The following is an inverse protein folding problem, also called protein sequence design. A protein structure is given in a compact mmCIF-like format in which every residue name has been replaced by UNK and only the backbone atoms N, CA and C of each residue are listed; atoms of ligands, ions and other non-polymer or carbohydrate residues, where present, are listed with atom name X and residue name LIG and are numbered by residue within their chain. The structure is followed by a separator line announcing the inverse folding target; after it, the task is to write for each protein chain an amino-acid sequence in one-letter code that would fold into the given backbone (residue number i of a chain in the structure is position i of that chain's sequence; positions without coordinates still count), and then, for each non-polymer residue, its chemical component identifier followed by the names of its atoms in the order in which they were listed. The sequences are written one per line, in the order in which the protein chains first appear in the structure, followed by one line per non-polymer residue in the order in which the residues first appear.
data_IF_613144471722
#
_entry.id   IF_613144471722
#
_cell.length_a   1.000
_cell.length_b   1.000
_cell.length_c   1.000
_cell.angle_alpha   90.00
_cell.angle_beta   90.00
_cell.angle_gamma   90.00
#
_symmetry.space_group_name_H-M   'P 1'
#
loop_
_entity.id
_entity.type
_entity.pdbx_description
1 polymer ?
#
# COMPACT_ATOMS: atom_id res chain seq x y z
N UNK A 1 -44.85 -0.78 -0.84
CA UNK A 1 -43.60 -0.33 -0.90
C UNK A 1 -43.17 -1.61 -0.76
N UNK A 2 -42.57 -2.68 -1.29
CA UNK A 2 -41.45 -3.81 -2.10
C UNK A 2 -41.61 -3.65 -3.26
N UNK A 3 -42.92 -2.72 -4.06
CA UNK A 3 -42.13 -3.28 -5.43
C UNK A 3 -41.48 -1.61 -5.97
N UNK A 4 -41.32 -1.08 -5.96
CA UNK A 4 -40.75 0.30 -6.16
C UNK A 4 -39.23 -0.09 -6.00
N UNK A 5 -38.32 -0.49 -4.88
CA UNK A 5 -37.24 -1.22 -4.97
C UNK A 5 -36.94 -2.01 -6.07
N UNK A 6 -37.74 -2.99 -6.42
CA UNK A 6 -37.53 -4.12 -7.66
C UNK A 6 -37.31 -3.21 -8.93
N UNK A 7 -38.18 -2.27 -9.17
CA UNK A 7 -38.22 -1.51 -10.86
C UNK A 7 -36.63 -0.85 -11.04
N UNK A 8 -36.68 0.22 -9.73
CA UNK A 8 -34.89 0.58 -9.33
C UNK A 8 -33.93 -0.32 -9.58
N UNK A 9 -33.72 -1.60 -9.10
CA UNK A 9 -32.73 -2.46 -9.50
C UNK A 9 -32.89 -3.36 -10.69
N UNK A 10 -34.40 -3.18 -11.46
CA UNK A 10 -34.01 -3.94 -12.99
C UNK A 10 -33.57 -2.60 -13.67
N UNK A 11 -34.32 -1.58 -13.76
CA UNK A 11 -33.89 -0.14 -14.48
C UNK A 11 -32.13 -0.35 -15.00
N UNK A 12 -31.40 -0.37 -13.44
CA UNK A 12 -29.88 0.09 -13.22
C UNK A 12 -28.87 -1.61 -13.77
N UNK A 13 -29.61 -2.51 -13.69
CA UNK A 13 -29.61 -4.15 -14.42
C UNK A 13 -29.83 -3.53 -16.15
N UNK A 14 -30.62 -3.11 -16.77
CA UNK A 14 -31.28 -2.86 -17.80
C UNK A 14 -30.08 -1.73 -18.31
N UNK A 15 -29.55 -1.18 -17.61
CA UNK A 15 -28.64 0.13 -17.98
C UNK A 15 -27.32 -0.79 -18.01
N UNK A 16 -26.97 -1.54 -17.99
CA UNK A 16 -25.78 -2.18 -18.08
C UNK A 16 -25.71 -3.03 -18.97
N UNK A 17 -26.69 -3.30 -19.35
CA UNK A 17 -26.95 -4.03 -20.74
C UNK A 17 -26.86 -3.47 -21.95
N UNK A 18 -27.18 -2.80 -22.04
CA UNK A 18 -27.34 -1.63 -23.39
C UNK A 18 -25.92 -1.20 -23.52
N UNK A 19 -24.80 -1.13 -23.09
CA UNK A 19 -23.56 -0.79 -23.44
C UNK A 19 -22.89 -1.75 -24.30
N UNK A 20 -23.10 -1.05 -26.08
CA UNK A 20 -22.76 -1.81 -27.46
C UNK A 20 -20.73 -1.99 -26.59
N UNK A 21 -20.44 -3.12 -26.61
CA UNK A 21 -18.79 -3.23 -26.16
C UNK A 21 -18.46 -3.26 -27.73
N UNK A 22 -18.29 -1.98 -28.13
CA UNK A 22 -17.40 -1.53 -29.07
C UNK A 22 -15.65 -1.14 -28.56
N UNK A 23 -14.65 -2.63 -28.50
CA UNK A 23 -13.20 -2.83 -28.09
C UNK A 23 -12.36 -1.94 -27.23
N UNK A 24 -13.69 -1.59 -26.07
CA UNK A 24 -12.86 -0.40 -25.45
C UNK A 24 -12.40 -1.14 -23.87
N UNK A 25 -12.08 -2.47 -23.73
CA UNK A 25 -11.90 -3.19 -22.64
C UNK A 25 -10.92 -3.47 -22.52
N UNK A 26 -9.50 -3.48 -21.78
CA UNK A 26 -8.18 -3.56 -22.28
C UNK A 26 -7.47 -4.51 -20.10
N UNK A 27 -7.07 -5.87 -20.58
CA UNK A 27 -7.13 -5.98 -19.12
C UNK A 27 -5.47 -6.55 -19.54
N UNK A 28 -4.68 -6.33 -17.99
CA UNK A 28 -2.91 -7.01 -18.30
C UNK A 28 -2.63 -6.81 -16.90
N UNK A 29 -1.37 -7.27 -17.01
CA UNK A 29 -0.71 -7.73 -15.59
C UNK A 29 0.42 -6.14 -15.97
N UNK A 30 0.58 -6.07 -14.83
CA UNK A 30 1.21 -5.13 -14.10
C UNK A 30 2.51 -5.71 -12.31
N UNK A 31 3.53 -5.14 -12.44
CA UNK A 31 4.35 -5.23 -11.50
C UNK A 31 5.30 -4.32 -11.12
N UNK A 32 5.47 -3.95 -10.08
CA UNK A 32 6.54 -2.60 -9.57
C UNK A 32 6.97 -2.96 -7.92
N UNK A 33 7.84 -2.22 -7.56
CA UNK A 33 8.90 -1.44 -6.85
C UNK A 33 7.75 -0.42 -5.99
N UNK A 34 7.61 -0.66 -4.43
CA UNK A 34 7.18 0.46 -3.19
C UNK A 34 7.65 0.82 -2.55
N UNK A 35 7.41 2.41 -1.99
CA UNK A 35 8.30 2.97 -0.74
C UNK A 35 7.05 3.00 -0.18
N UNK A 36 7.23 3.23 1.42
CA UNK A 36 5.87 3.38 1.71
C UNK A 36 6.82 3.99 3.02
N UNK A 37 5.92 5.08 3.45
CA UNK A 37 6.31 5.95 4.75
C UNK A 37 5.40 5.78 5.60
N UNK A 38 5.43 5.59 6.78
CA UNK A 38 4.12 5.42 7.85
C UNK A 38 4.12 7.60 8.57
N UNK A 39 3.01 8.02 8.24
CA UNK A 39 2.91 9.46 8.69
C UNK A 39 2.39 9.30 10.15
N UNK A 40 2.98 9.93 11.10
CA UNK A 40 2.58 9.58 12.75
C UNK A 40 3.21 10.93 13.09
N UNK A 41 2.72 11.52 13.91
CA UNK A 41 3.19 12.37 15.00
C UNK A 41 3.69 11.58 16.27
N UNK A 42 5.27 11.50 15.79
CA UNK A 42 6.70 11.16 17.17
C UNK A 42 6.67 11.86 17.93
N UNK A 43 6.30 13.29 17.90
CA UNK A 43 6.51 14.71 18.96
C UNK A 43 6.22 13.92 20.49
N UNK A 44 5.47 13.10 20.70
CA UNK A 44 5.42 11.98 22.65
C UNK A 44 5.83 11.15 22.48
N UNK A 45 6.96 11.01 21.46
CA UNK A 45 7.46 9.14 21.58
C UNK A 45 9.23 9.82 21.35
N UNK A 46 9.24 9.22 22.81
CA UNK A 46 10.89 9.78 23.26
C UNK A 46 11.80 8.83 22.46
N UNK A 47 12.58 9.44 21.68
CA UNK A 47 13.63 8.30 20.89
C UNK A 47 13.29 7.70 20.48
N UNK A 48 12.56 7.71 19.52
CA UNK A 48 11.62 6.88 17.99
C UNK A 48 11.33 7.53 17.13
N UNK A 49 11.83 6.97 16.03
CA UNK A 49 11.54 7.42 14.61
C UNK A 49 11.00 6.04 13.19
N UNK A 50 10.15 6.69 12.51
CA UNK A 50 9.82 5.63 11.58
C UNK A 50 10.44 6.15 10.27
N UNK A 51 11.03 4.87 9.85
CA UNK A 51 12.04 4.79 8.65
C UNK A 51 11.07 4.13 7.49
N UNK A 52 11.29 5.05 6.14
CA UNK A 52 10.34 4.31 5.27
C UNK A 52 11.11 3.12 4.94
N UNK A 53 10.21 1.96 4.18
CA UNK A 53 11.23 0.50 3.66
C UNK A 53 10.30 0.51 2.26
N UNK A 54 10.80 -0.48 1.61
CA UNK A 54 10.70 -1.09 0.07
C UNK A 54 9.56 -2.13 0.48
N UNK A 55 8.75 -2.45 -0.75
CA UNK A 55 8.08 -3.26 -0.80
C UNK A 55 8.15 -3.66 -2.50
N UNK A 56 6.82 -4.77 -2.83
CA UNK A 56 6.41 -4.38 -4.09
C UNK A 56 5.30 -4.68 -4.64
N UNK A 57 4.46 -4.72 -5.56
CA UNK A 57 3.41 -4.44 -5.93
C UNK A 57 3.14 -5.38 -7.07
N UNK A 58 1.98 -6.11 -7.16
CA UNK A 58 1.65 -6.88 -8.60
C UNK A 58 -0.13 -7.15 -8.36
N UNK A 59 -0.16 -6.15 -10.20
CA UNK A 59 -1.82 -6.24 -10.15
C UNK A 59 -2.66 -6.87 -11.45
N UNK A 60 -3.77 -6.93 -11.51
CA UNK A 60 -4.38 -6.73 -13.11
C UNK A 60 -5.16 -5.47 -13.30
N UNK A 61 -4.22 -4.73 -13.99
CA UNK A 61 -5.15 -3.01 -14.47
C UNK A 61 -6.19 -3.89 -15.22
N UNK A 62 -7.72 -3.36 -15.03
CA UNK A 62 -8.42 -3.40 -16.49
C UNK A 62 -8.74 -1.61 -17.04
N UNK A 63 -8.96 -1.26 -17.97
CA UNK A 63 -9.02 -0.34 -18.30
C UNK A 63 -9.86 -0.13 -19.26
N UNK A 64 -10.93 0.39 -19.16
CA UNK A 64 -12.48 0.65 -19.90
C UNK A 64 -12.18 2.23 -20.41
N UNK A 65 -11.97 2.67 -22.08
CA UNK A 65 -11.97 3.47 -22.90
C UNK A 65 -13.05 4.01 -22.78
N UNK A 66 -13.75 5.32 -22.50
CA UNK A 66 -14.91 6.22 -22.88
C UNK A 66 -14.30 6.55 -24.51
N UNK A 67 -13.68 7.79 -24.98
CA UNK A 67 -13.09 8.27 -25.60
C UNK A 67 -11.30 8.12 -26.03
N UNK A 68 -10.88 8.98 -26.72
CA UNK A 68 -9.38 8.85 -27.08
C UNK A 68 -8.82 9.75 -25.97
N UNK A 69 -9.50 10.26 -25.27
CA UNK A 69 -8.44 10.82 -23.83
C UNK A 69 -9.14 10.56 -22.22
N UNK A 70 -9.97 9.52 -22.27
CA UNK A 70 -11.15 9.54 -20.96
C UNK A 70 -10.90 8.14 -20.94
N UNK A 71 -10.64 7.49 -20.12
CA UNK A 71 -10.65 6.25 -19.55
C UNK A 71 -10.70 5.73 -18.22
N UNK A 72 -11.88 4.67 -17.28
CA UNK A 72 -12.33 4.51 -16.34
C UNK A 72 -11.38 3.14 -16.29
N UNK A 73 -9.99 3.29 -15.15
CA UNK A 73 -9.09 2.25 -14.56
C UNK A 73 -9.64 1.23 -13.35
N UNK A 74 -9.62 0.24 -13.45
CA UNK A 74 -9.70 -0.34 -12.14
C UNK A 74 -8.48 -1.41 -11.85
N UNK A 75 -7.71 -1.58 -11.04
CA UNK A 75 -6.57 -2.00 -10.47
C UNK A 75 -6.45 -2.90 -9.60
N UNK A 76 -7.73 -4.00 -9.12
CA UNK A 76 -6.88 -4.98 -8.20
C UNK A 76 -5.54 -5.63 -7.92
N UNK A 77 -5.14 -5.16 -7.24
CA UNK A 77 -3.72 -5.62 -7.05
C UNK A 77 -3.15 -5.95 -5.52
N UNK A 78 -1.98 -6.86 -5.29
CA UNK A 78 -1.53 -7.16 -3.65
C UNK A 78 -0.54 -5.96 -3.96
N UNK A 79 -0.40 -5.11 -2.65
CA UNK A 79 0.83 -4.58 -2.41
C UNK A 79 1.76 -4.44 -1.04
N UNK A 80 2.97 -4.58 -1.15
CA UNK A 80 3.49 -4.83 0.25
C UNK A 80 3.53 -2.93 0.79
N UNK A 81 3.07 -2.51 1.98
CA UNK A 81 3.54 -1.21 2.73
C UNK A 81 4.29 -1.28 3.95
N UNK A 82 5.36 -1.44 3.91
CA UNK A 82 6.19 -1.30 4.52
C UNK A 82 7.55 -0.46 5.44
N UNK A 83 7.22 -0.43 6.71
CA UNK A 83 7.97 0.63 7.57
C UNK A 83 9.41 -0.30 8.55
N UNK A 84 10.13 0.48 9.19
CA UNK A 84 10.44 0.53 10.37
C UNK A 84 10.43 1.42 11.22
N UNK A 85 10.40 0.43 12.63
CA UNK A 85 10.47 1.43 13.93
C UNK A 85 11.68 1.09 14.05
N UNK A 86 12.77 2.49 14.43
CA UNK A 86 13.90 2.32 15.02
C UNK A 86 14.20 3.22 16.22
N UNK A 87 14.43 3.13 17.28
CA UNK A 87 14.98 3.58 18.29
C UNK A 87 16.38 4.81 18.20
N UNK A 88 16.04 5.60 18.88
CA UNK A 88 17.20 6.75 18.40
C UNK A 88 18.12 6.80 20.11
N UNK A 89 19.26 7.48 20.03
CA UNK A 89 19.86 8.29 21.16
C UNK A 89 20.30 6.49 21.94
N UNK A 90 19.76 6.67 23.53
CA UNK A 90 20.02 5.41 24.70
C UNK A 90 19.56 4.45 23.85
N UNK A 91 18.72 4.35 23.30
CA UNK A 91 18.06 2.97 23.15
C UNK A 91 18.25 2.68 21.75
N UNK A 92 19.69 3.19 20.98
CA UNK A 92 20.16 2.88 19.79
C UNK A 92 20.09 1.29 19.08
N UNK A 93 20.34 0.60 18.45
CA UNK A 93 19.98 -0.61 18.24
C UNK A 93 18.58 -1.18 18.29
N UNK A 94 17.88 -0.74 18.80
CA UNK A 94 16.46 -1.39 18.78
C UNK A 94 15.68 -0.96 18.03
N UNK A 95 15.04 -1.97 17.43
CA UNK A 95 14.18 -2.09 15.18
C UNK A 95 13.33 -2.96 15.75
N UNK A 96 12.52 -2.73 14.33
CA UNK A 96 11.28 -3.38 14.08
C UNK A 96 10.98 -3.39 12.89
N UNK A 97 11.42 -4.00 11.97
CA UNK A 97 10.84 -4.01 10.53
C UNK A 97 9.69 -4.74 10.31
N UNK A 98 8.55 -3.66 9.88
CA UNK A 98 7.17 -4.49 9.41
C UNK A 98 7.34 -3.92 8.23
N UNK A 99 6.74 -5.93 7.46
CA UNK A 99 6.58 -5.84 6.51
C UNK A 99 5.14 -6.29 6.26
N UNK A 100 4.13 -5.16 5.67
CA UNK A 100 2.91 -5.09 5.58
C UNK A 100 2.35 -6.08 4.31
N UNK A 101 1.57 -6.54 3.69
CA UNK A 101 0.45 -7.13 2.70
C UNK A 101 -0.64 -6.27 2.93
N UNK A 102 -1.02 -6.05 1.63
CA UNK A 102 -2.57 -5.56 1.74
C UNK A 102 -3.02 -6.03 0.20
N UNK A 103 -4.12 -6.08 -0.09
CA UNK A 103 -5.00 -6.19 -1.18
C UNK A 103 -5.83 -5.35 -1.11
N UNK A 104 -5.25 -4.76 -2.38
CA UNK A 104 -6.56 -3.15 -2.78
C UNK A 104 -7.10 -3.31 -4.01
N UNK A 105 -7.71 -2.44 -3.87
CA UNK A 105 -8.37 -2.26 -5.04
C UNK A 105 -8.46 -0.35 -5.52
N UNK A 106 -7.53 0.31 -6.15
CA UNK A 106 -7.58 1.15 -6.79
C UNK A 106 -8.65 1.08 -8.12
N UNK A 107 -9.35 2.43 -8.25
CA UNK A 107 -10.64 3.12 -9.09
C UNK A 107 -10.24 4.48 -9.33
N UNK A 108 -9.90 4.65 -10.98
CA UNK A 108 -9.20 6.08 -11.54
C UNK A 108 -9.76 6.33 -12.61
N UNK A 109 -10.04 7.45 -12.60
CA UNK A 109 -10.21 8.53 -14.06
C UNK A 109 -8.78 8.26 -15.15
N UNK A 110 -8.39 7.88 -15.60
CA UNK A 110 -7.26 7.82 -17.11
C UNK A 110 -7.80 8.90 -17.90
N UNK A 111 -6.36 9.83 -17.32
CA UNK A 111 -6.73 11.20 -18.91
C UNK A 111 -5.39 10.81 -19.44
N UNK A 112 -5.29 10.18 -20.68
CA UNK A 112 -4.69 10.30 -21.91
C UNK A 112 -4.01 11.84 -22.45
N UNK A 113 -2.72 11.75 -23.09
CA UNK A 113 -2.32 12.68 -23.97
C UNK A 113 -1.56 12.45 -24.81
N UNK A 114 -1.20 13.36 -26.30
CA UNK A 114 0.31 12.68 -26.51
C UNK A 114 -0.11 12.35 -27.87
N UNK A 115 0.38 11.44 -28.59
CA UNK A 115 0.60 10.87 -30.13
C UNK A 115 -0.07 9.94 -30.55
N UNK A 116 -0.15 9.06 -31.54
CA UNK A 116 -0.57 8.02 -31.85
C UNK A 116 -0.41 6.49 -31.23
N UNK A 117 0.91 6.56 -31.09
CA UNK A 117 1.49 5.36 -30.83
C UNK A 117 2.04 5.48 -28.84
N UNK A 118 2.65 6.53 -28.74
CA UNK A 118 3.07 6.95 -27.29
C UNK A 118 2.48 8.13 -26.69
N UNK A 119 1.97 7.72 -25.54
CA UNK A 119 0.89 8.81 -24.80
C UNK A 119 1.68 9.13 -23.56
N UNK A 120 1.41 10.10 -22.84
CA UNK A 120 1.26 10.32 -21.64
C UNK A 120 -0.42 9.96 -20.76
N UNK A 121 -0.04 9.92 -19.46
CA UNK A 121 -1.09 9.73 -18.96
C UNK A 121 -1.17 9.78 -17.50
N UNK A 122 -2.44 10.58 -17.13
CA UNK A 122 -2.43 10.89 -15.61
C UNK A 122 -3.50 9.73 -14.92
N UNK A 123 -3.49 9.38 -13.86
CA UNK A 123 -4.18 8.97 -12.96
C UNK A 123 -4.76 9.51 -11.78
N UNK A 124 -5.94 9.57 -11.89
CA UNK A 124 -6.67 10.44 -10.76
C UNK A 124 -8.00 9.48 -9.74
N UNK A 125 -8.02 9.01 -8.51
CA UNK A 125 -9.04 8.23 -8.25
C UNK A 125 -8.70 8.39 -6.52
N UNK A 126 -9.07 7.20 -6.39
CA UNK A 126 -9.47 6.21 -5.18
C UNK A 126 -8.99 5.24 -4.89
N UNK A 127 -8.07 4.51 -3.54
CA UNK A 127 -8.83 3.56 -3.27
C UNK A 127 -9.51 2.46 -2.09
N UNK A 128 -9.47 1.42 -2.03
CA UNK A 128 -9.86 0.53 -0.75
C UNK A 128 -9.04 -0.47 -0.38
N UNK A 129 -8.05 -0.66 0.55
CA UNK A 129 -7.59 -1.51 0.67
C UNK A 129 -8.00 -2.60 1.72
N UNK A 130 -7.37 -3.94 2.05
CA UNK A 130 -7.48 -4.43 3.23
C UNK A 130 -6.49 -5.43 3.53
N UNK A 131 -5.62 -5.06 4.79
CA UNK A 131 -4.52 -5.19 5.54
C UNK A 131 -4.59 -6.84 5.70
N UNK A 132 -3.85 -8.13 4.83
CA UNK A 132 -4.12 -9.52 5.34
C UNK A 132 -3.46 -9.59 6.06
N UNK A 133 -1.91 -9.60 6.51
CA UNK A 133 -1.03 -10.07 6.99
C UNK A 133 0.29 -8.99 7.63
N UNK A 134 0.52 -9.05 8.23
CA UNK A 134 2.04 -8.20 8.75
C UNK A 134 2.81 -8.98 9.07
N UNK A 135 4.22 -9.12 9.19
CA UNK A 135 5.30 -9.64 9.82
C UNK A 135 6.53 -8.34 10.64
N UNK A 136 6.58 -9.05 11.71
CA UNK A 136 7.58 -8.04 12.49
C UNK A 136 9.37 -9.33 12.64
N UNK A 137 9.84 -8.15 12.36
CA UNK A 137 11.21 -8.91 12.66
C UNK A 137 12.04 -7.62 13.37
N UNK A 138 12.72 -7.58 14.37
CA UNK A 138 13.40 -6.90 14.89
C UNK A 138 14.42 -7.52 16.53
N UNK A 139 14.96 -6.29 17.23
CA UNK A 139 15.87 -6.66 18.06
C UNK A 139 15.13 -5.91 19.25
N UNK A 140 14.77 -6.21 20.62
CA UNK A 140 14.57 -5.80 21.77
C UNK A 140 15.61 -5.93 22.99
N UNK A 141 15.74 -5.29 23.92
CA UNK A 141 16.59 -5.96 25.28
C UNK A 141 15.62 -6.66 25.93
N UNK A 142 16.24 -7.96 25.82
CA UNK A 142 16.05 -9.58 26.83
C UNK A 142 16.23 -8.73 28.15
N UNK A 143 14.80 -8.20 29.42
CA UNK A 143 14.86 -8.08 30.05
C UNK A 143 14.37 -9.26 30.98
N UNK A 144 14.87 -10.51 30.83
CA UNK A 144 13.91 -11.79 31.68
C UNK A 144 15.74 -12.72 31.78
N UNK A 145 16.73 -12.56 30.62
CA UNK A 145 17.76 -13.48 30.85
C UNK A 145 19.05 -12.67 31.05
N UNK A 146 18.75 -11.98 32.12
CA UNK A 146 19.81 -11.21 32.22
C UNK A 146 21.06 -12.18 33.31
N UNK A 147 22.52 -11.60 32.46
CA UNK A 147 23.61 -12.53 33.51
C UNK A 147 23.68 -12.54 34.52
N UNK A 148 23.43 -13.59 35.13
CA UNK A 148 23.34 -13.64 36.55
C UNK A 148 24.75 -12.18 37.44
N UNK A 149 24.52 -11.41 38.05
CA UNK A 149 25.31 -10.77 38.97
C UNK A 149 26.60 -11.11 39.15
N UNK A 150 27.52 -11.66 38.89
CA UNK A 150 28.65 -12.19 39.62
C UNK A 150 29.68 -11.01 40.20
N UNK A 151 29.28 -10.96 41.21
CA UNK A 151 29.94 -10.12 41.98
C UNK A 151 31.08 -10.40 41.83
N UNK A 152 31.86 -9.75 40.50
CA UNK A 152 33.23 -9.39 40.77
C UNK A 152 33.54 -8.06 40.69
N UNK A 153 33.73 -7.30 41.94
CA UNK A 153 34.16 -6.13 42.14
C UNK A 153 35.29 -5.53 41.55
N UNK A 154 35.20 -4.73 40.33
CA UNK A 154 36.61 -4.52 39.51
C UNK A 154 35.54 -3.01 39.15
N UNK A 155 36.04 -1.66 39.44
CA UNK A 155 35.59 -0.20 39.78
C UNK A 155 36.01 0.17 38.24
N UNK A 156 34.73 -0.33 37.33
CA UNK A 156 34.78 0.35 35.95
C UNK A 156 32.94 0.22 35.73
N UNK A 157 32.90 1.62 36.07
CA UNK A 157 31.01 1.76 36.03
C UNK A 157 30.65 1.88 34.54
N UNK A 158 29.77 0.46 34.34
CA UNK A 158 29.58 0.48 33.07
C UNK A 158 29.17 1.65 32.63
N UNK A 159 29.48 2.31 31.56
CA UNK A 159 29.51 3.66 31.04
C UNK A 159 28.15 3.69 30.31
N UNK A 160 27.13 2.51 29.88
CA UNK A 160 26.07 2.52 29.39
C UNK A 160 25.06 0.99 30.08
N UNK A 161 24.11 1.60 30.84
CA UNK A 161 23.37 0.46 31.56
C UNK A 161 22.99 -0.52 30.22
N UNK A 162 22.72 -0.48 29.08
CA UNK A 162 22.59 -1.40 27.69
C UNK A 162 23.56 -2.26 27.29
N UNK A 163 24.90 -1.86 27.62
CA UNK A 163 25.80 -2.68 26.80
C UNK A 163 25.78 -3.64 27.75
N UNK A 164 25.33 -4.32 29.01
CA UNK A 164 25.07 -5.88 29.83
C UNK A 164 23.38 -6.32 29.34
N UNK A 165 22.69 -5.88 28.63
CA UNK A 165 21.91 -6.44 28.13
C UNK A 165 21.79 -7.59 26.98
N UNK A 166 22.08 -8.80 27.15
CA UNK A 166 21.57 -9.81 25.45
C UNK A 166 20.51 -8.97 24.67
N UNK A 167 21.01 -8.67 23.77
CA UNK A 167 19.46 -8.57 22.54
C UNK A 167 18.78 -10.00 22.36
N UNK A 168 17.85 -9.99 22.43
CA UNK A 168 16.65 -10.66 21.50
C UNK A 168 15.73 -10.16 20.60
N UNK A 169 16.80 -11.59 19.78
CA UNK A 169 15.70 -11.14 18.20
C UNK A 169 14.70 -12.00 18.07
N UNK A 170 13.88 -11.33 17.04
CA UNK A 170 12.58 -11.88 16.95
C UNK A 170 12.03 -11.84 15.66
N UNK A 171 11.63 -12.69 15.51
CA UNK A 171 10.89 -13.10 13.83
C UNK A 171 9.55 -13.51 13.70
N UNK A 172 8.35 -13.04 13.92
CA UNK A 172 7.14 -13.60 13.74
C UNK A 172 5.89 -12.85 12.95
N UNK A 173 5.04 -13.67 12.67
CA UNK A 173 3.50 -13.10 12.59
C UNK A 173 2.86 -12.23 13.21
N UNK A 174 2.24 -11.05 13.29
CA UNK A 174 1.64 -9.95 14.01
C UNK A 174 0.38 -11.13 14.45
N UNK A 175 -0.03 -11.37 15.23
CA UNK A 175 -1.07 -11.39 15.50
C UNK A 175 -2.18 -10.04 15.58
N UNK A 176 -3.28 -10.00 14.57
CA UNK A 176 -4.30 -8.78 14.50
C UNK A 176 -4.93 -8.82 15.63
N UNK A 177 -5.57 -7.96 16.72
CA UNK A 177 -6.08 -7.25 17.52
C UNK A 177 -7.04 -6.64 17.20
N UNK A 178 -8.23 -7.22 17.27
CA UNK A 178 -9.79 -6.80 16.51
C UNK A 178 -10.04 -5.15 17.38
N UNK A 179 -9.59 -5.03 18.31
CA UNK A 179 -9.99 -4.18 18.97
C UNK A 179 -9.12 -2.93 18.84
N UNK A 180 -7.42 -2.81 18.34
CA UNK A 180 -6.92 -2.10 18.27
C UNK A 180 -6.42 -2.08 16.93
N UNK A 181 -6.35 -2.95 15.91
CA UNK A 181 -6.11 -3.13 14.73
C UNK A 181 -7.36 -2.64 13.55
N UNK A 182 -7.27 -1.26 12.85
CA UNK A 182 -7.94 -0.82 11.69
C UNK A 182 -7.21 -2.25 10.55
N UNK A 183 -8.09 -3.03 9.77
CA UNK A 183 -7.60 -3.44 8.33
C UNK A 183 -7.89 -2.94 7.74
N UNK A 184 -8.94 -2.14 7.51
CA UNK A 184 -9.79 -1.42 6.01
C UNK A 184 -8.83 -0.13 6.06
N UNK A 185 -8.36 0.20 4.82
CA UNK A 185 -7.92 1.19 4.76
C UNK A 185 -8.62 1.80 3.65
N UNK A 186 -8.73 3.09 3.92
CA UNK A 186 -9.22 4.09 2.07
C UNK A 186 -8.29 5.40 1.82
N UNK A 187 -8.34 5.48 1.10
CA UNK A 187 -7.51 6.52 0.48
C UNK A 187 -7.30 6.81 -0.89
N UNK A 188 -6.90 8.38 -0.93
CA UNK A 188 -6.37 8.66 -2.53
C UNK A 188 -5.41 8.57 -3.59
N UNK A 189 -5.87 8.60 -4.79
CA UNK A 189 -4.24 8.60 -5.10
C UNK A 189 -4.19 9.38 -6.45
N UNK A 190 -3.26 9.63 -7.10
CA UNK A 190 -2.66 10.28 -8.23
C UNK A 190 -1.10 9.03 -8.50
N UNK A 191 -1.73 9.51 -10.20
CA UNK A 191 -0.32 8.51 -11.13
C UNK A 191 -0.16 9.05 -12.47
N UNK A 192 1.44 9.47 -12.59
CA UNK A 192 1.43 10.03 -13.64
C UNK A 192 2.29 9.10 -14.38
N UNK A 193 2.23 8.38 -15.82
CA UNK A 193 3.10 7.64 -16.55
C UNK A 193 3.33 7.59 -18.24
N UNK A 194 3.43 6.97 -18.73
CA UNK A 194 3.78 7.01 -19.89
C UNK A 194 3.41 5.50 -20.84
N UNK A 195 2.46 5.68 -22.08
CA UNK A 195 2.33 4.33 -22.44
C UNK A 195 3.12 4.39 -23.91
N UNK A 196 2.63 2.74 -24.42
CA UNK A 196 3.43 2.75 -26.10
C UNK A 196 2.45 1.60 -26.28
N UNK A 197 1.60 1.70 -27.47
CA UNK A 197 1.10 0.90 -27.98
C UNK A 197 1.62 0.41 -29.59
N UNK A 198 1.40 -0.85 -28.96
CA UNK A 198 2.04 -1.82 -30.39
C UNK A 198 1.11 -3.00 -30.80
N UNK A 199 0.88 -3.08 -32.46
CA UNK A 199 0.04 -4.04 -33.08
C UNK A 199 -1.05 -3.65 -32.59
N UNK A 200 -2.05 -2.16 -32.26
CA UNK A 200 -3.39 -2.08 -32.22
C UNK A 200 -3.89 -2.62 -30.87
N UNK A 201 -2.97 -4.11 -30.26
CA UNK A 201 -3.59 -4.94 -29.40
C UNK A 201 -2.82 -4.78 -27.82
N UNK A 202 -1.43 -4.50 -27.97
CA UNK A 202 -0.87 -4.87 -26.65
C UNK A 202 -0.62 -2.73 -25.98
N UNK A 203 -0.76 -3.05 -24.82
CA UNK A 203 -0.32 -1.11 -24.44
C UNK A 203 0.59 -1.53 -23.44
N UNK A 204 2.06 -1.11 -23.44
CA UNK A 204 2.77 -1.40 -22.62
C UNK A 204 3.01 -0.01 -21.89
N UNK A 205 3.06 -0.17 -20.50
CA UNK A 205 3.17 1.15 -19.64
C UNK A 205 4.26 1.28 -18.69
N UNK A 206 4.70 2.12 -17.70
CA UNK A 206 5.21 2.41 -17.20
C UNK A 206 4.73 3.43 -16.37
N UNK A 207 4.36 3.60 -14.66
CA UNK A 207 3.53 4.61 -13.96
C UNK A 207 4.34 5.05 -12.71
N UNK A 208 4.47 6.02 -12.48
CA UNK A 208 4.87 6.64 -10.81
C UNK A 208 3.53 6.74 -10.46
N UNK A 209 3.14 6.28 -9.04
CA UNK A 209 1.73 6.44 -8.34
C UNK A 209 1.71 6.63 -7.06
N UNK A 210 1.08 7.84 -6.53
CA UNK A 210 1.15 8.00 -4.68
C UNK A 210 -0.02 7.68 -4.40
N UNK A 211 -0.07 7.16 -3.03
CA UNK A 211 -0.91 6.46 -2.52
C UNK A 211 -0.88 7.31 -0.77
N UNK A 212 -2.09 8.58 -0.92
CA UNK A 212 -2.19 8.88 0.17
C UNK A 212 -3.85 7.81 1.22
N UNK A 213 -3.04 7.65 2.15
CA UNK A 213 -4.27 6.97 3.18
C UNK A 213 -5.28 7.63 3.89
N UNK A 214 -6.66 7.71 3.95
CA UNK A 214 -7.04 9.04 4.82
C UNK A 214 -7.56 7.87 6.29
N UNK A 215 -7.19 6.73 6.01
CA UNK A 215 -7.99 5.82 7.38
C UNK A 215 -6.36 5.77 7.95
N UNK A 216 -6.59 5.39 9.52
CA UNK A 216 -5.91 5.10 10.53
C UNK A 216 -5.80 3.75 10.71
N UNK A 217 -4.74 3.60 10.21
CA UNK A 217 -4.20 1.63 10.74
C UNK A 217 -4.73 1.28 12.31
N UNK A 218 -4.88 2.51 12.94
CA UNK A 218 -5.01 2.07 14.22
C UNK A 218 -6.88 2.17 14.78
N UNK A 219 -7.62 1.61 15.60
CA UNK A 219 -8.75 2.05 15.84
C UNK A 219 -8.92 3.13 17.53
N UNK A 220 -9.78 3.70 17.86
CA UNK A 220 -9.58 4.55 19.12
C UNK A 220 -9.73 3.31 20.11
N UNK A 221 -8.70 3.13 20.84
CA UNK A 221 -8.79 2.22 21.60
C UNK A 221 -8.60 2.46 23.03
N UNK A 222 -7.89 3.47 22.81
CA UNK A 222 -7.37 4.28 24.23
C UNK A 222 -7.13 5.53 23.99
N UNK A 223 -7.45 6.40 24.86
CA UNK A 223 -6.95 8.10 25.35
C UNK A 223 -5.47 8.47 24.14
N UNK A 224 -5.95 9.21 23.43
CA UNK A 224 -4.46 9.98 22.85
C UNK A 224 -4.18 9.24 22.09
N UNK A 225 -4.29 8.56 21.65
CA UNK A 225 -3.90 7.34 20.15
C UNK A 225 -3.22 8.36 18.90
N UNK A 226 -1.46 8.25 18.85
CA UNK A 226 -1.11 8.88 17.87
C UNK A 226 -1.61 8.46 16.46
N UNK A 227 -2.44 8.70 15.53
CA UNK A 227 -3.08 8.23 14.10
C UNK A 227 -1.55 8.20 13.38
N UNK A 228 -1.92 6.96 12.83
CA UNK A 228 -0.42 6.10 11.65
C UNK A 228 -1.74 5.98 10.45
N UNK A 229 -0.84 6.80 9.59
CA UNK A 229 -1.95 6.53 7.76
C UNK A 229 -0.64 6.16 6.85
N UNK A 230 -0.65 5.73 5.62
CA UNK A 230 0.07 4.89 4.95
C UNK A 230 0.49 6.13 3.75
N UNK A 231 1.58 6.37 3.48
CA UNK A 231 2.09 7.17 2.38
C UNK A 231 2.81 6.42 1.69
N UNK A 232 2.09 5.97 0.04
CA UNK A 232 3.10 5.03 -0.69
C UNK A 232 3.20 5.76 -1.82
N UNK A 233 4.69 5.86 -2.28
CA UNK A 233 5.35 5.52 -3.60
C UNK A 233 5.52 4.46 -4.63
N UNK A 234 5.09 4.45 -5.68
CA UNK A 234 5.01 2.77 -6.43
C UNK A 234 5.63 3.59 -8.07
N UNK A 235 6.19 2.57 -8.09
CA UNK A 235 6.58 2.68 -9.66
C UNK A 235 6.55 1.61 -10.27
N UNK A 236 5.87 1.38 -11.87
CA UNK A 236 5.08 -0.17 -11.72
C UNK A 236 5.07 -0.19 -13.47
N UNK A 237 5.31 -1.32 -14.08
CA UNK A 237 5.86 -1.34 -15.44
C UNK A 237 4.13 -2.33 -15.69
N UNK A 238 3.92 -2.79 -16.80
CA UNK A 238 3.08 -3.31 -16.88
C UNK A 238 2.79 -3.71 -18.39
N UNK A 239 1.30 -4.82 -19.17
CA UNK A 239 1.33 -4.40 -20.43
C UNK A 239 -0.72 -4.80 -20.12
N UNK A 240 -1.16 -4.41 -20.90
CA UNK A 240 -2.62 -4.16 -21.08
C UNK A 240 -2.78 -5.02 -22.51
N UNK A 241 -3.50 -5.91 -22.72
CA UNK A 241 -4.21 -6.30 -23.89
C UNK A 241 -5.31 -5.88 -24.20
N UNK A 242 -6.03 -5.55 -25.63
CA UNK A 242 -7.07 -4.74 -26.05
C UNK A 242 -8.40 -6.37 -26.16
N UNK A 243 -9.52 -6.22 -25.48
CA UNK A 243 -10.26 -7.40 -25.88
C UNK A 243 -11.39 -6.97 -27.28
N UNK A 244 -10.81 -6.93 -28.18
CA UNK A 244 -11.71 -6.44 -29.15
C UNK A 244 -11.45 -5.81 -30.49
N UNK A 245 -10.33 -5.71 -30.88
CA UNK A 245 -9.38 -4.55 -31.77
C UNK A 245 -9.80 -5.40 -33.02
N UNK A 246 -10.71 -4.76 -33.73
CA UNK A 246 -11.55 -4.95 -35.25
C UNK A 246 -10.15 -5.40 -35.80
N UNK A 247 -9.82 -6.54 -36.41
CA UNK A 247 -9.40 -6.90 -37.60
C UNK A 247 -10.09 -6.62 -38.75
N UNK A 248 -9.44 -5.45 -39.17
CA UNK A 248 -9.69 -4.14 -40.42
C UNK A 248 -8.01 -4.85 -41.25
#
# INVERSE_FOLDING_TARGET
MKQRKFFLSSIFFFFLLSIQVKSQLSIGLEGGGTKNYLNTNVSNLVSTEYNPSYGFTIGIPVLYKINDWLAFQADPNYMQKNYQLARTDFFQGIYQDNTNSYVQLPLMAHFSFGGEKLKGFLNLGGYGAYWLSSHIKGTMPNILDQPAYTNTVNNAQPNNVFDEYIPYNYNEKYQFDKTKDNRIELGLLAGVGMSYEMNNKYLFFGEARYYQSMSDQQKNYQLNIVPRYNETVGVSFGCLYELGGNNN
#
